data_IF_840939058589
#
_entry.id   IF_840939058589
#
_cell.length_a   1.000
_cell.length_b   1.000
_cell.length_c   1.000
_cell.angle_alpha   90.00
_cell.angle_beta   90.00
_cell.angle_gamma   90.00
#
_symmetry.space_group_name_H-M   'P 1'
#
loop_
_entity.id
_entity.type
_entity.pdbx_description
1 polymer ?
#
# COMPACT_ATOMS: atom_id res chain seq x y z
N UNK A 1 0.00 54.85 -9.37
CA UNK A 1 -1.35 54.04 -9.69
C UNK A 1 -0.32 52.56 -9.91
N UNK A 2 0.40 52.51 -9.00
CA UNK A 2 0.72 51.18 -8.65
C UNK A 2 0.66 50.10 -7.59
N UNK A 3 0.44 51.23 -5.67
CA UNK A 3 0.53 50.72 -5.13
C UNK A 3 -1.43 49.41 -5.02
N UNK A 4 -2.28 50.16 -5.95
CA UNK A 4 -3.53 49.63 -5.40
C UNK A 4 -3.80 47.85 -6.54
N UNK A 5 -2.61 48.30 -7.78
CA UNK A 5 -2.28 46.97 -8.52
C UNK A 5 -1.61 45.65 -7.46
N UNK A 6 -0.78 46.13 -6.90
CA UNK A 6 0.25 45.46 -6.19
C UNK A 6 -0.56 44.76 -4.90
N UNK A 7 -1.80 45.67 -4.14
CA UNK A 7 -2.21 45.37 -3.19
C UNK A 7 -3.20 43.74 -4.31
N UNK A 8 -4.10 44.08 -5.10
CA UNK A 8 -4.71 43.50 -6.00
C UNK A 8 -3.92 42.15 -6.16
N UNK A 9 -2.54 42.09 -6.79
CA UNK A 9 -1.90 41.29 -6.77
C UNK A 9 -1.29 40.10 -5.73
N UNK A 10 -1.13 41.02 -4.45
CA UNK A 10 -0.76 40.34 -3.14
C UNK A 10 -2.04 39.71 -2.54
N UNK A 11 -3.32 39.97 -3.16
CA UNK A 11 -4.90 39.56 -2.59
C UNK A 11 -5.05 38.14 -3.50
N UNK A 12 -4.71 38.38 -4.71
CA UNK A 12 -4.91 37.18 -5.73
C UNK A 12 -3.82 36.23 -5.77
N UNK A 13 -2.54 36.02 -4.92
CA UNK A 13 -1.95 35.16 -4.92
C UNK A 13 -2.23 34.84 -3.48
N UNK A 14 -2.91 34.95 -2.72
CA UNK A 14 -3.33 34.42 -1.80
C UNK A 14 -4.73 33.68 -1.64
N UNK A 15 -5.20 34.05 -2.61
CA UNK A 15 -6.34 33.53 -3.18
C UNK A 15 -5.90 32.11 -3.94
N UNK A 16 -4.92 32.41 -4.44
CA UNK A 16 -4.74 31.27 -5.80
C UNK A 16 -3.63 30.54 -4.69
N UNK A 17 -2.84 30.93 -3.86
CA UNK A 17 -2.27 29.75 -2.89
C UNK A 17 -3.17 29.22 -1.99
N UNK A 18 -4.80 29.45 -1.69
CA UNK A 18 -5.31 28.72 -0.73
C UNK A 18 -6.06 27.58 -1.98
N UNK A 19 -6.46 28.78 -2.60
CA UNK A 19 -6.97 27.31 -4.32
C UNK A 19 -5.61 26.14 -4.68
N UNK A 20 -4.75 26.66 -4.50
CA UNK A 20 -3.58 25.69 -5.18
C UNK A 20 -3.82 24.68 -3.48
N UNK A 21 -3.51 24.93 -1.95
CA UNK A 21 -3.95 23.76 -1.15
C UNK A 21 -4.86 23.07 -1.14
N UNK A 22 -6.07 24.49 -1.47
CA UNK A 22 -7.65 23.77 -1.84
C UNK A 22 -8.02 22.79 -3.35
N UNK A 23 -6.94 22.58 -3.90
CA UNK A 23 -6.71 22.00 -5.12
C UNK A 23 -6.81 20.38 -4.66
N UNK A 24 -6.46 20.00 -3.66
CA UNK A 24 -6.58 18.85 -3.14
C UNK A 24 -8.26 18.79 -2.26
N UNK A 25 -9.39 20.09 -2.82
CA UNK A 25 -10.10 19.54 -1.91
C UNK A 25 -11.34 20.15 -2.95
N UNK A 26 -11.47 19.11 -3.79
CA UNK A 26 -12.52 19.62 -4.66
C UNK A 26 -13.39 18.24 -5.89
N UNK A 27 -12.86 17.24 -5.62
CA UNK A 27 -13.93 15.67 -5.68
C UNK A 27 -12.75 14.77 -4.47
N UNK A 28 -14.09 13.48 -4.39
CA UNK A 28 -13.70 12.39 -3.66
C UNK A 28 -12.78 11.61 -4.52
N UNK A 29 -11.62 12.18 -4.48
CA UNK A 29 -10.53 11.13 -4.92
C UNK A 29 -10.36 9.61 -4.63
N UNK A 30 -11.11 9.09 -4.85
CA UNK A 30 -10.69 7.84 -4.65
C UNK A 30 -9.19 7.25 -4.72
N UNK A 31 -8.60 7.14 -3.84
CA UNK A 31 -6.93 6.69 -3.61
C UNK A 31 -6.79 5.29 -3.42
N UNK A 32 -6.57 4.72 -4.85
CA UNK A 32 -6.34 3.19 -4.70
C UNK A 32 -5.05 3.04 -4.93
N UNK A 33 -4.63 2.33 -3.66
CA UNK A 33 -3.07 2.22 -3.68
C UNK A 33 -2.92 0.52 -4.41
N UNK A 34 -1.71 0.77 -4.95
CA UNK A 34 -1.67 -0.45 -5.97
C UNK A 34 -0.37 -0.71 -5.71
N UNK A 35 -0.02 -2.11 -5.13
CA UNK A 35 0.76 -2.65 -4.80
C UNK A 35 1.65 -3.66 -6.00
N UNK A 36 2.41 -3.03 -7.04
CA UNK A 36 3.37 -3.80 -8.36
C UNK A 36 4.64 -4.45 -7.55
N UNK A 37 4.87 -5.59 -7.60
CA UNK A 37 6.08 -5.96 -6.60
C UNK A 37 7.05 -6.66 -7.99
N UNK A 38 5.85 -7.31 -8.88
CA UNK A 38 6.70 -8.18 -9.93
C UNK A 38 5.60 -7.62 -11.45
N UNK A 39 6.32 -8.22 -12.66
CA UNK A 39 5.79 -8.18 -13.86
C UNK A 39 4.19 -8.61 -14.19
N UNK A 40 4.39 -9.81 -13.09
CA UNK A 40 2.60 -10.58 -13.07
C UNK A 40 1.66 -9.37 -12.83
N UNK A 41 2.40 -8.58 -11.19
CA UNK A 41 1.44 -7.77 -10.79
C UNK A 41 1.23 -6.88 -11.72
N UNK A 42 2.14 -6.27 -12.41
CA UNK A 42 1.70 -4.76 -13.27
C UNK A 42 1.14 -5.28 -14.63
N UNK A 43 1.30 -6.32 -14.87
CA UNK A 43 -0.11 -6.80 -16.40
C UNK A 43 -1.47 -7.37 -15.46
N UNK A 44 -1.68 -7.53 -14.17
CA UNK A 44 -2.80 -7.63 -14.06
C UNK A 44 -3.93 -6.19 -13.73
N UNK A 45 -2.22 -5.52 -13.08
CA UNK A 45 -3.07 -3.91 -12.86
C UNK A 45 -4.03 -3.35 -14.03
N UNK A 46 -2.79 -3.48 -15.26
CA UNK A 46 -3.33 -3.25 -16.65
C UNK A 46 -4.36 -3.74 -17.09
N UNK A 47 -4.80 -5.16 -16.85
CA UNK A 47 -5.73 -5.91 -17.35
C UNK A 47 -6.96 -5.43 -16.23
N UNK A 48 -6.61 -4.80 -15.14
CA UNK A 48 -8.17 -4.23 -14.39
C UNK A 48 -8.04 -2.99 -14.86
N UNK A 49 -7.52 -2.47 -15.13
CA UNK A 49 -8.03 -0.92 -15.85
C UNK A 49 -8.56 -1.19 -16.70
N UNK A 50 -7.89 -2.30 -18.21
CA UNK A 50 -8.67 -1.99 -19.29
C UNK A 50 -9.94 -2.25 -19.19
N UNK A 51 -10.54 -3.68 -17.91
CA UNK A 51 -11.84 -4.13 -17.47
C UNK A 51 -12.32 -2.90 -16.80
N UNK A 52 -11.72 -2.01 -16.06
CA UNK A 52 -12.77 -1.24 -15.63
C UNK A 52 -12.84 0.18 -16.88
N UNK A 53 -12.09 0.00 -17.72
CA UNK A 53 -12.20 1.70 -18.92
C UNK A 53 -13.40 0.91 -19.51
N UNK A 54 -13.95 -0.17 -19.80
CA UNK A 54 -15.25 -0.40 -20.32
C UNK A 54 -16.36 -0.36 -19.65
N UNK A 55 -16.80 0.06 -18.04
CA UNK A 55 -17.04 1.03 -17.68
C UNK A 55 -17.49 2.26 -18.03
N UNK A 56 -18.95 2.47 -18.44
CA UNK A 56 -18.80 4.17 -18.79
C UNK A 56 -19.15 5.36 -17.79
N UNK A 57 -17.85 6.38 -17.61
CA UNK A 57 -17.92 7.17 -16.75
C UNK A 57 -16.26 7.46 -15.86
N UNK A 58 -16.04 5.93 -15.71
CA UNK A 58 -14.48 5.27 -15.34
C UNK A 58 -13.40 6.58 -15.78
N UNK A 59 -12.99 6.15 -17.55
CA UNK A 59 -12.42 6.96 -18.08
C UNK A 59 -12.51 9.01 -17.74
N UNK A 60 -13.84 8.89 -17.70
CA UNK A 60 -14.19 10.66 -17.21
C UNK A 60 -13.40 10.83 -15.95
N UNK A 61 -13.83 9.86 -15.14
CA UNK A 61 -13.47 9.84 -13.37
C UNK A 61 -11.95 10.20 -13.34
N UNK A 62 -11.20 9.25 -13.90
CA UNK A 62 -9.96 9.34 -14.52
C UNK A 62 -9.11 10.25 -14.67
N UNK A 63 -10.01 10.75 -15.98
CA UNK A 63 -8.80 11.93 -16.35
C UNK A 63 -9.30 13.25 -15.81
N UNK A 64 -10.45 13.34 -14.60
CA UNK A 64 -10.85 14.74 -13.95
C UNK A 64 -9.95 14.34 -12.52
N UNK A 65 -9.34 13.07 -12.27
CA UNK A 65 -8.65 12.97 -11.34
C UNK A 65 -9.44 12.76 -9.96
N UNK A 66 -10.37 12.64 -10.31
CA UNK A 66 -11.58 11.60 -9.45
C UNK A 66 -11.59 10.45 -8.49
N UNK A 67 -10.29 9.42 -9.86
CA UNK A 67 -9.80 8.98 -9.19
C UNK A 67 -8.23 8.62 -9.64
N UNK A 68 -7.28 8.43 -8.67
CA UNK A 68 -5.71 8.26 -8.78
C UNK A 68 -5.10 6.92 -7.65
N UNK A 69 -4.18 6.55 -8.93
CA UNK A 69 -3.47 5.41 -8.27
C UNK A 69 -1.88 5.67 -7.76
N UNK A 70 -1.93 5.10 -6.68
CA UNK A 70 -0.66 5.78 -5.88
C UNK A 70 -0.02 4.40 -5.66
N UNK A 71 1.42 3.94 -6.01
CA UNK A 71 2.59 2.53 -5.66
C UNK A 71 2.27 2.83 -4.41
N UNK A 72 2.14 1.53 -3.67
CA UNK A 72 2.46 1.80 -2.17
C UNK A 72 3.99 1.80 -2.29
N UNK A 73 4.14 3.13 -1.40
CA UNK A 73 5.76 3.37 -0.48
C UNK A 73 6.26 2.02 0.23
N UNK A 74 6.99 1.52 0.42
CA UNK A 74 7.69 0.66 1.12
C UNK A 74 7.93 1.62 2.23
N UNK A 75 6.99 1.93 3.13
CA UNK A 75 7.16 3.08 4.07
C UNK A 75 8.21 2.57 5.17
N UNK A 76 9.74 3.44 5.04
CA UNK A 76 10.51 3.43 6.11
C UNK A 76 9.58 3.54 7.25
N UNK A 77 9.85 3.46 8.38
CA UNK A 77 9.25 3.70 9.25
C UNK A 77 9.48 4.93 9.74
N UNK A 78 7.65 5.75 10.09
CA UNK A 78 7.95 7.11 10.56
C UNK A 78 6.77 8.28 10.14
N UNK A 79 5.64 7.71 10.93
CA UNK A 79 4.73 8.38 10.49
C UNK A 79 3.06 7.73 10.87
N UNK A 80 2.58 7.93 11.94
CA UNK A 80 1.91 7.91 12.68
C UNK A 80 -0.27 7.80 12.11
N UNK A 81 -0.84 6.64 12.19
CA UNK A 81 -2.04 6.65 12.02
C UNK A 81 -2.77 7.43 11.04
N UNK A 82 -4.15 6.18 10.25
CA UNK A 82 -5.17 5.18 10.65
C UNK A 82 -5.62 4.49 9.97
N UNK A 83 -6.33 3.32 10.75
CA UNK A 83 -6.95 2.49 10.17
C UNK A 83 -6.99 1.80 8.60
N UNK A 84 -6.70 0.77 8.45
CA UNK A 84 -6.90 -0.35 7.69
C UNK A 84 -6.25 -1.20 7.79
N UNK A 85 -7.04 -2.32 7.84
CA UNK A 85 -6.49 -3.88 8.78
C UNK A 85 -5.98 -4.14 7.78
N UNK A 86 -4.76 -3.90 7.27
CA UNK A 86 -3.43 -5.05 6.49
C UNK A 86 -3.52 -5.94 7.15
N UNK A 87 -3.52 -7.46 7.07
CA UNK A 87 -2.94 -8.66 7.48
C UNK A 87 -1.77 -8.25 6.84
N UNK A 88 -1.21 -8.01 7.36
CA UNK A 88 0.34 -8.27 7.27
C UNK A 88 0.90 -9.47 6.89
N UNK A 89 1.62 -9.26 5.31
CA UNK A 89 2.26 -10.61 5.36
C UNK A 89 3.18 -10.59 6.05
N UNK A 90 3.05 -11.58 6.64
CA UNK A 90 3.93 -11.79 8.10
C UNK A 90 4.70 -12.57 7.56
N UNK A 91 5.60 -12.04 6.84
CA UNK A 91 6.62 -13.10 6.55
C UNK A 91 8.03 -13.72 7.78
N UNK A 92 8.00 -12.65 8.69
CA UNK A 92 8.82 -12.38 9.83
C UNK A 92 7.85 -12.87 11.43
N UNK A 93 8.22 -13.87 11.62
CA UNK A 93 7.68 -14.30 13.00
C UNK A 93 8.68 -14.27 14.06
N UNK A 94 8.09 -13.41 14.91
CA UNK A 94 9.18 -13.25 16.42
C UNK A 94 8.31 -13.52 17.32
N UNK A 95 8.15 -15.02 17.27
CA UNK A 95 7.97 -16.20 18.51
C UNK A 95 8.84 -16.39 19.11
N UNK A 96 9.01 -17.31 20.39
CA UNK A 96 9.79 -18.11 21.30
C UNK A 96 9.15 -19.81 20.02
N UNK A 97 8.29 -19.74 20.41
CA UNK A 97 7.38 -20.37 19.81
C UNK A 97 6.70 -20.72 18.51
N UNK A 98 6.43 -21.35 17.76
CA UNK A 98 5.97 -21.45 16.37
C UNK A 98 4.97 -22.54 16.14
N UNK A 99 3.86 -22.27 16.19
CA UNK A 99 2.70 -23.39 16.36
C UNK A 99 2.57 -23.60 14.81
N UNK A 100 1.32 -24.80 14.88
CA UNK A 100 0.63 -25.03 13.23
C UNK A 100 -0.34 -23.59 12.66
N UNK A 101 -0.99 -23.20 13.42
CA UNK A 101 -1.69 -21.84 13.38
C UNK A 101 -0.94 -20.98 12.40
N UNK A 102 0.19 -20.56 12.94
CA UNK A 102 0.88 -19.41 12.46
C UNK A 102 1.57 -20.03 10.96
N UNK A 103 2.20 -20.98 11.03
CA UNK A 103 2.14 -21.44 9.42
C UNK A 103 1.05 -21.16 8.38
N UNK A 104 -0.17 -21.47 9.43
CA UNK A 104 -1.56 -21.54 8.35
C UNK A 104 -1.66 -19.74 8.02
N UNK A 105 -1.42 -19.27 8.62
CA UNK A 105 -1.86 -17.77 9.06
C UNK A 105 -0.97 -16.94 7.87
N UNK A 106 0.38 -17.24 7.42
CA UNK A 106 1.42 -16.99 6.11
C UNK A 106 0.44 -16.84 5.15
N UNK A 107 -0.37 -17.45 4.43
CA UNK A 107 -1.35 -17.33 3.40
C UNK A 107 -0.22 -18.36 2.44
N UNK A 108 0.01 -17.56 0.96
CA UNK A 108 0.63 -18.26 -0.15
C UNK A 108 2.09 -18.04 0.40
N UNK A 109 2.85 -17.78 1.56
CA UNK A 109 4.38 -17.07 1.29
C UNK A 109 4.92 -18.65 1.37
N UNK A 110 6.46 -18.33 0.41
CA UNK A 110 7.45 -19.43 0.46
C UNK A 110 8.41 -18.99 0.89
N UNK A 111 8.32 -18.28 1.96
CA UNK A 111 9.60 -18.15 2.77
C UNK A 111 8.98 -17.38 3.86
N UNK A 112 9.79 -18.22 4.98
CA UNK A 112 9.38 -17.59 6.54
C UNK A 112 10.83 -16.89 7.21
N UNK A 113 11.04 -15.93 7.85
CA UNK A 113 12.12 -15.51 8.17
C UNK A 113 11.37 -15.27 9.83
N UNK A 114 12.34 -15.81 10.64
CA UNK A 114 12.19 -16.30 12.05
C UNK A 114 13.09 -15.38 13.02
N UNK A 115 13.11 -15.56 14.01
CA UNK A 115 13.92 -15.13 14.94
C UNK A 115 15.19 -16.41 15.22
N UNK A 116 16.32 -15.92 15.75
CA UNK A 116 17.32 -16.72 15.73
C UNK A 116 16.92 -18.06 16.91
N UNK A 117 16.22 -17.22 17.82
CA UNK A 117 16.18 -17.69 19.26
C UNK A 117 15.11 -19.03 19.05
N UNK A 118 13.81 -19.19 18.05
CA UNK A 118 12.60 -19.30 17.29
C UNK A 118 12.73 -21.04 17.47
N UNK A 119 11.79 -21.44 18.28
CA UNK A 119 11.43 -23.03 17.84
C UNK A 119 10.13 -23.30 17.43
N UNK A 120 9.98 -24.78 16.61
CA UNK A 120 8.99 -24.81 15.55
C UNK A 120 8.24 -26.45 16.84
N UNK A 121 7.03 -26.25 16.84
CA UNK A 121 6.32 -27.36 17.52
C UNK A 121 6.43 -28.63 15.96
N UNK A 122 6.03 -29.75 16.39
CA UNK A 122 6.65 -30.92 15.21
C UNK A 122 5.67 -30.55 14.36
N UNK A 123 4.17 -30.44 14.72
CA UNK A 123 3.31 -30.37 13.67
C UNK A 123 3.18 -28.45 12.72
N UNK A 124 3.60 -27.78 13.30
CA UNK A 124 4.03 -26.61 12.43
C UNK A 124 5.42 -26.95 11.23
N UNK A 125 6.34 -28.10 11.96
CA UNK A 125 7.48 -28.58 10.85
C UNK A 125 6.60 -29.27 9.50
N UNK A 126 5.60 -30.08 10.23
CA UNK A 126 4.84 -30.62 9.01
C UNK A 126 4.34 -30.25 8.23
N UNK A 127 3.50 -28.44 8.50
CA UNK A 127 3.11 -27.71 7.90
C UNK A 127 4.05 -26.90 7.16
N UNK A 128 4.94 -26.74 7.54
CA UNK A 128 6.08 -26.36 6.49
C UNK A 128 6.66 -27.30 5.14
N UNK A 129 6.71 -28.60 5.41
CA UNK A 129 7.42 -29.13 4.61
C UNK A 129 5.98 -29.65 3.35
N UNK A 130 4.81 -29.92 4.10
CA UNK A 130 3.51 -29.88 3.26
C UNK A 130 3.61 -28.39 2.52
N UNK A 131 4.06 -27.48 3.09
CA UNK A 131 3.81 -26.29 1.90
C UNK A 131 5.09 -25.93 0.69
N UNK A 132 6.03 -26.07 1.15
CA UNK A 132 7.74 -26.24 0.61
C UNK A 132 7.83 -24.72 0.99
N UNK A 133 7.37 -24.36 2.58
CA UNK A 133 8.10 -23.01 2.82
C UNK A 133 10.08 -22.85 2.91
N UNK A 134 10.06 -22.31 2.72
CA UNK A 134 11.78 -22.29 3.24
C UNK A 134 11.90 -21.88 4.71
N UNK A 135 12.60 -21.88 5.13
CA UNK A 135 12.89 -20.83 6.55
C UNK A 135 14.41 -20.26 6.90
N UNK A 136 13.89 -18.73 6.86
CA UNK A 136 15.74 -18.32 6.88
C UNK A 136 15.36 -17.85 8.89
N UNK A 137 16.80 -17.60 9.14
CA UNK A 137 17.37 -17.18 10.51
C UNK A 137 17.65 -15.74 10.23
N UNK A 138 16.73 -14.97 10.88
CA UNK A 138 17.23 -13.45 11.13
C UNK A 138 18.18 -13.28 12.08
N UNK A 139 18.82 -12.74 11.69
CA UNK A 139 19.96 -11.67 13.10
C UNK A 139 19.05 -10.37 12.97
N UNK A 140 17.82 -10.29 13.52
CA UNK A 140 17.32 -8.92 14.50
C UNK A 140 17.52 -9.08 15.85
#
# INVERSE_FOLDING_TARGET
MSGLRDEIRAILREEIAVLEVGGQIGVPSIREEVQITTNADLNQFVLNIAHRASEPGFVEDLERGGISFELASPILAGGTVVNALEKPTVNFLDKKIVTERDIILLGSARVLRVAKTSRFTPLALDEVRRRRIRIERSEA
#
